data_IF_864880106051
#
_entry.id   IF_864880106051
#
_cell.length_a   1.000
_cell.length_b   1.000
_cell.length_c   1.000
_cell.angle_alpha   90.00
_cell.angle_beta   90.00
_cell.angle_gamma   90.00
#
_symmetry.space_group_name_H-M   'P 1'
#
loop_
_entity.id
_entity.type
_entity.pdbx_description
1 polymer ?
#
# COMPACT_ATOMS: atom_id res chain seq x y z
N UNK A 1 -2.94 6.12 -0.29
CA UNK A 1 -2.87 6.39 -1.98
C UNK A 1 -4.68 6.66 -2.01
N UNK A 2 -5.09 7.56 -2.72
CA UNK A 2 -6.52 7.45 -3.01
C UNK A 2 -6.68 6.63 -3.85
N UNK A 3 -7.84 5.84 -4.06
CA UNK A 3 -8.32 4.63 -4.76
C UNK A 3 -8.47 5.20 -6.20
N UNK A 4 -8.95 5.95 -6.33
CA UNK A 4 -9.76 6.85 -7.56
C UNK A 4 -8.01 7.49 -8.31
N UNK A 5 -6.94 7.57 -7.36
CA UNK A 5 -5.92 8.33 -7.65
C UNK A 5 -5.09 7.69 -8.53
N UNK A 6 -5.17 6.21 -8.03
CA UNK A 6 -4.43 5.01 -8.65
C UNK A 6 -4.99 4.55 -9.89
N UNK A 7 -6.27 4.37 -10.26
CA UNK A 7 -7.05 4.12 -11.80
C UNK A 7 -6.41 5.36 -12.66
N UNK A 8 -6.68 6.57 -12.53
CA UNK A 8 -6.35 7.66 -12.72
C UNK A 8 -4.30 7.34 -13.58
N UNK A 9 -3.57 7.08 -12.23
CA UNK A 9 -2.21 6.94 -12.98
C UNK A 9 -2.24 5.46 -13.79
N UNK A 10 -2.60 4.46 -13.54
CA UNK A 10 -2.92 3.28 -14.32
C UNK A 10 -3.19 3.49 -15.83
N UNK A 11 -4.36 4.77 -16.54
CA UNK A 11 -4.43 4.88 -17.85
C UNK A 11 -3.47 5.54 -18.34
N UNK A 12 -2.65 6.17 -17.82
CA UNK A 12 -1.56 6.98 -17.76
C UNK A 12 -0.07 5.70 -18.36
N UNK A 13 0.08 5.09 -17.32
CA UNK A 13 0.97 4.15 -17.25
C UNK A 13 1.13 3.03 -18.25
N UNK A 14 -0.24 2.13 -18.69
CA UNK A 14 -0.80 0.95 -19.21
C UNK A 14 -0.35 1.73 -20.75
N UNK A 15 -0.79 2.45 -21.51
CA UNK A 15 -0.30 2.84 -22.69
C UNK A 15 1.04 3.35 -22.81
N UNK A 16 1.81 3.87 -21.97
CA UNK A 16 3.16 4.07 -21.72
C UNK A 16 4.06 2.52 -21.94
N UNK A 17 3.39 1.65 -21.31
CA UNK A 17 4.08 0.41 -21.33
C UNK A 17 3.95 -0.61 -22.80
N UNK A 18 2.91 -0.12 -23.57
CA UNK A 18 2.60 -0.75 -24.54
C UNK A 18 3.58 -0.42 -25.73
N UNK A 19 4.17 0.95 -25.37
CA UNK A 19 5.10 1.74 -26.42
C UNK A 19 6.36 1.46 -25.87
N UNK A 20 6.63 1.36 -24.72
CA UNK A 20 7.90 1.66 -24.39
C UNK A 20 8.82 0.12 -23.44
N UNK A 21 7.67 -0.71 -23.78
CA UNK A 21 8.43 -1.93 -22.94
C UNK A 21 10.10 -2.25 -23.69
N UNK A 22 10.27 -2.87 -24.72
CA UNK A 22 11.64 -2.82 -25.43
C UNK A 22 12.55 -1.66 -24.57
N UNK A 23 12.03 -0.37 -24.55
CA UNK A 23 12.92 0.36 -23.99
C UNK A 23 13.29 0.12 -22.29
N UNK A 24 12.44 -0.11 -21.68
CA UNK A 24 12.15 -0.50 -20.07
C UNK A 24 13.59 -1.83 -20.03
N UNK A 25 13.22 -2.99 -20.49
CA UNK A 25 13.66 -4.35 -20.61
C UNK A 25 15.49 -4.10 -21.19
N UNK A 26 15.56 -2.88 -22.45
CA UNK A 26 16.84 -2.51 -22.74
C UNK A 26 17.32 -1.95 -21.31
N UNK A 27 16.86 -1.49 -20.52
CA UNK A 27 17.35 -0.61 -19.20
C UNK A 27 17.61 -1.57 -18.24
N UNK A 28 16.68 -2.19 -17.90
CA UNK A 28 16.72 -3.65 -17.17
C UNK A 28 18.30 -4.63 -17.17
N UNK A 29 18.06 -4.98 -18.81
CA UNK A 29 19.64 -5.07 -18.97
C UNK A 29 20.79 -4.26 -19.03
N UNK A 30 20.65 -3.02 -18.71
CA UNK A 30 21.85 -2.35 -19.52
C UNK A 30 22.59 -2.32 -17.44
N UNK A 31 21.58 -2.18 -16.33
CA UNK A 31 22.09 -2.63 -15.23
C UNK A 31 22.21 -3.88 -14.80
N UNK A 32 21.79 -4.64 -15.18
CA UNK A 32 22.13 -6.18 -14.74
C UNK A 32 23.53 -6.37 -15.28
N UNK A 33 24.45 -5.48 -15.94
CA UNK A 33 25.26 -6.01 -16.49
C UNK A 33 26.87 -4.92 -15.51
N UNK A 34 25.84 -4.09 -14.11
CA UNK A 34 26.80 -3.68 -13.51
C UNK A 34 27.14 -4.78 -12.63
N UNK A 35 28.33 -4.71 -12.14
CA UNK A 35 29.04 -5.29 -10.81
C UNK A 35 28.43 -4.94 -10.36
N UNK A 36 28.06 -5.69 -9.32
CA UNK A 36 27.21 -5.75 -7.75
C UNK A 36 27.43 -6.61 -6.81
N UNK A 37 28.41 -7.72 -7.17
CA UNK A 37 29.19 -8.52 -5.96
C UNK A 37 29.79 -8.06 -5.04
N UNK A 38 30.40 -6.65 -4.69
CA UNK A 38 30.69 -6.11 -3.24
C UNK A 38 29.90 -5.64 -2.74
N UNK A 39 28.49 -5.64 -2.86
CA UNK A 39 27.52 -5.20 -2.32
C UNK A 39 27.15 -5.97 -1.11
N UNK A 40 26.20 -5.48 0.17
CA UNK A 40 25.92 -6.49 1.39
C UNK A 40 24.55 -7.13 0.20
N UNK A 41 24.32 -8.19 0.97
CA UNK A 41 23.48 -9.39 0.15
C UNK A 41 21.93 -8.75 0.17
N UNK A 42 21.75 -8.04 1.07
CA UNK A 42 20.72 -7.60 0.97
C UNK A 42 20.19 -6.61 -0.06
N UNK A 43 20.99 -5.47 -0.78
CA UNK A 43 20.75 -5.00 -1.43
C UNK A 43 21.12 -5.30 -2.80
N UNK A 44 22.03 -6.27 -3.25
CA UNK A 44 22.02 -7.25 -4.56
C UNK A 44 20.71 -7.81 -4.24
N UNK A 45 20.33 -8.73 -3.57
CA UNK A 45 19.24 -9.00 -3.38
C UNK A 45 17.69 -8.45 -3.99
N UNK A 46 18.03 -7.31 -3.40
CA UNK A 46 17.00 -6.20 -3.84
C UNK A 46 17.03 -5.69 -4.77
N UNK A 47 18.09 -5.89 -5.72
CA UNK A 47 18.21 -4.73 -7.30
C UNK A 47 18.11 -5.82 -8.09
N UNK A 48 17.93 -7.35 -7.74
CA UNK A 48 18.11 -8.35 -8.55
C UNK A 48 16.27 -8.92 -8.46
N UNK A 49 15.80 -8.54 -7.52
CA UNK A 49 14.13 -8.63 -7.09
C UNK A 49 13.55 -7.24 -8.19
N UNK A 50 14.22 -6.07 -7.72
CA UNK A 50 13.69 -4.96 -8.39
C UNK A 50 13.58 -5.28 -10.04
N UNK A 51 14.91 -6.04 -10.37
CA UNK A 51 14.50 -6.10 -11.61
C UNK A 51 14.20 -6.94 -12.60
N UNK A 52 13.17 -8.60 -11.91
CA UNK A 52 12.33 -9.20 -12.28
C UNK A 52 10.99 -8.62 -12.01
N UNK A 53 10.81 -7.77 -11.16
CA UNK A 53 9.58 -6.96 -11.09
C UNK A 53 9.41 -5.76 -11.91
N UNK A 54 10.17 -5.20 -12.57
CA UNK A 54 10.37 -4.15 -14.00
C UNK A 54 9.98 -5.25 -14.57
N UNK A 55 10.55 -6.37 -15.31
CA UNK A 55 9.91 -6.84 -16.24
C UNK A 55 9.08 -8.42 -15.98
N UNK A 56 8.38 -8.40 -15.16
CA UNK A 56 7.11 -9.24 -14.45
C UNK A 56 6.15 -7.81 -14.46
N UNK A 57 6.41 -6.62 -15.07
CA UNK A 57 5.04 -5.18 -15.56
C UNK A 57 4.33 -5.35 -16.26
N UNK A 58 5.07 -6.24 -17.14
CA UNK A 58 4.09 -6.43 -18.34
C UNK A 58 2.82 -7.42 -18.94
N UNK A 59 3.45 -8.50 -18.11
CA UNK A 59 2.61 -9.63 -18.14
C UNK A 59 1.24 -9.23 -16.59
N UNK A 60 1.32 -8.64 -15.73
CA UNK A 60 0.74 -8.20 -15.16
C UNK A 60 -0.39 -6.97 -15.25
N UNK A 61 0.32 -6.60 -16.26
CA UNK A 61 -0.81 -5.46 -17.12
C UNK A 61 -1.60 -5.89 -18.23
N UNK A 62 -1.02 -7.25 -18.95
CA UNK A 62 -2.09 -8.35 -19.53
C UNK A 62 -2.80 -8.87 -18.63
N UNK A 63 -2.70 -9.03 -17.40
CA UNK A 63 -3.92 -10.08 -16.77
C UNK A 63 -4.96 -9.11 -15.90
N UNK A 64 -4.60 -7.69 -15.88
CA UNK A 64 -5.27 -6.75 -15.75
C UNK A 64 -6.05 -6.54 -16.48
N UNK A 65 -6.11 -6.48 -17.61
CA UNK A 65 -6.74 -6.16 -18.50
C UNK A 65 -7.48 -6.50 -19.43
N UNK A 66 -7.13 -8.29 -19.16
CA UNK A 66 -8.11 -9.57 -18.99
C UNK A 66 -9.09 -9.63 -18.11
N UNK A 67 -8.62 -9.58 -17.27
CA UNK A 67 -9.83 -9.27 -15.87
C UNK A 67 -10.29 -8.16 -15.87
N UNK A 68 -10.14 -7.05 -16.70
CA UNK A 68 -10.98 -5.54 -17.03
C UNK A 68 -11.75 -6.02 -18.04
N UNK A 69 -11.60 -6.63 -19.09
CA UNK A 69 -12.39 -7.76 -19.89
C UNK A 69 -13.44 -8.57 -19.93
N UNK A 70 -12.91 -9.39 -19.05
CA UNK A 70 -13.72 -10.33 -18.82
C UNK A 70 -15.13 -9.79 -17.33
N UNK A 71 -14.40 -8.96 -17.20
CA UNK A 71 -15.87 -8.05 -16.15
C UNK A 71 -16.53 -7.29 -16.89
N UNK A 72 -16.23 -6.30 -17.78
CA UNK A 72 -16.44 -5.35 -18.54
C UNK A 72 -17.68 -6.22 -19.60
N UNK A 73 -17.32 -7.34 -20.05
CA UNK A 73 -17.51 -8.28 -21.44
C UNK A 73 -19.20 -9.03 -20.15
N UNK A 74 -19.47 -8.86 -18.81
CA UNK A 74 -20.55 -9.53 -18.26
C UNK A 74 -21.56 -8.25 -17.86
N UNK A 75 -20.96 -7.03 -17.35
CA UNK A 75 -21.27 -6.16 -17.28
C UNK A 75 -22.93 -6.13 -17.80
N UNK A 76 -23.13 -5.72 -19.06
CA UNK A 76 -24.12 -5.40 -19.76
C UNK A 76 -25.48 -6.82 -19.46
N UNK A 77 -25.10 -8.04 -19.52
CA UNK A 77 -26.16 -8.91 -19.29
C UNK A 77 -26.25 -8.83 -17.79
N UNK A 78 -25.77 -8.36 -16.80
CA UNK A 78 -25.68 -8.45 -15.50
C UNK A 78 -26.83 -6.74 -14.97
N UNK A 79 -26.55 -5.59 -15.43
CA UNK A 79 -26.85 -4.58 -14.98
C UNK A 79 -28.50 -4.72 -14.94
N UNK A 80 -29.36 -5.07 -16.06
CA UNK A 80 -31.01 -5.16 -16.22
C UNK A 80 -31.48 -5.80 -15.09
N UNK A 81 -30.92 -7.37 -14.82
CA UNK A 81 -31.18 -8.12 -13.93
C UNK A 81 -31.09 -7.22 -12.68
N UNK A 82 -29.81 -6.73 -12.52
CA UNK A 82 -29.07 -6.28 -10.73
C UNK A 82 -29.94 -4.95 -10.74
N UNK A 83 -30.46 -4.35 -11.57
CA UNK A 83 -31.50 -2.97 -11.23
C UNK A 83 -32.80 -3.43 -10.96
N UNK A 84 -33.19 -4.40 -11.68
CA UNK A 84 -34.60 -5.07 -11.62
C UNK A 84 -34.94 -5.24 -9.93
N UNK A 85 -33.95 -5.92 -9.66
CA UNK A 85 -33.70 -6.86 -8.16
C UNK A 85 -33.76 -6.00 -7.46
N UNK A 86 -32.77 -4.80 -7.58
CA UNK A 86 -32.55 -3.87 -6.18
C UNK A 86 -33.43 -2.56 -6.27
N UNK A 87 -34.75 -2.32 -7.34
CA UNK A 87 -35.76 -1.73 -7.38
C UNK A 87 -36.57 -2.83 -6.60
N UNK A 88 -36.46 -3.76 -6.98
CA UNK A 88 -37.27 -5.09 -6.43
C UNK A 88 -37.74 -5.12 -4.94
N UNK A 89 -36.33 -5.36 -4.50
CA UNK A 89 -35.66 -5.45 -3.07
C UNK A 89 -35.86 -4.00 -2.02
N UNK A 90 -35.90 -2.95 -2.48
CA UNK A 90 -36.01 -1.59 -2.26
C UNK A 90 -37.76 -1.29 -1.82
N UNK A 91 -38.55 -1.87 -2.57
CA UNK A 91 -40.38 -1.99 -2.38
C UNK A 91 -40.87 -2.81 -1.34
N UNK A 92 -39.84 -3.86 -1.59
CA UNK A 92 -39.67 -4.67 -0.39
C UNK A 92 -39.54 -4.07 1.15
N UNK A 93 -38.28 -3.64 0.71
CA UNK A 93 -38.00 -2.63 2.23
C UNK A 93 -39.22 -2.24 2.58
N UNK A 94 -39.78 -0.95 1.65
CA UNK A 94 -40.54 0.17 1.85
C UNK A 94 -41.62 -0.41 2.58
N UNK A 95 -41.95 -1.59 1.97
CA UNK A 95 -43.29 -2.26 2.56
C UNK A 95 -42.75 -2.93 4.17
N UNK A 96 -41.91 -3.69 4.26
CA UNK A 96 -41.79 -4.31 5.42
C UNK A 96 -41.56 -2.76 6.53
N UNK A 97 -40.96 -1.38 6.48
CA UNK A 97 -41.39 -0.70 6.89
C UNK A 97 -42.60 -0.06 7.28
N UNK A 98 -43.39 -0.04 6.15
CA UNK A 98 -44.87 0.32 6.65
C UNK A 98 -45.59 -0.97 7.76
N UNK A 99 -45.29 -2.09 7.37
CA UNK A 99 -45.84 -3.27 8.20
C UNK A 99 -45.33 -2.51 9.50
N UNK A 100 -44.16 -2.29 9.86
CA UNK A 100 -43.74 -2.26 11.02
C UNK A 100 -44.14 -1.07 11.87
N UNK A 101 -44.45 0.29 11.14
CA UNK A 101 -44.87 1.24 12.06
C UNK A 101 -46.94 1.08 12.08
N UNK A 102 -47.10 0.03 11.21
CA UNK A 102 -48.70 -0.29 11.45
C UNK A 102 -48.50 -0.84 12.83
N UNK A 103 -47.40 -2.40 12.78
CA UNK A 103 -47.26 -3.26 14.22
C UNK A 103 -46.96 -2.43 15.37
N UNK A 104 -46.43 -1.32 15.29
CA UNK A 104 -45.75 -0.13 16.17
C UNK A 104 -47.00 0.49 16.78
N UNK A 105 -47.62 1.06 16.09
CA UNK A 105 -49.29 1.69 16.03
C UNK A 105 -50.27 0.63 16.69
N UNK A 106 -50.35 -0.25 16.15
CA UNK A 106 -51.24 -1.57 16.66
C UNK A 106 -50.95 -1.33 18.41
N UNK A 107 -49.56 -1.91 18.57
CA UNK A 107 -48.97 -2.16 20.08
C UNK A 107 -49.11 -0.92 20.65
N UNK A 108 -49.08 0.65 20.24
CA UNK A 108 -49.11 1.62 21.47
C UNK A 108 -50.63 1.76 21.28
N UNK A 109 -52.06 1.57 20.40
CA UNK A 109 -53.03 1.52 20.75
C UNK A 109 -53.47 0.66 21.42
N UNK A 110 -53.05 -0.74 21.90
CA UNK A 110 -53.24 -1.65 22.85
C UNK A 110 -52.74 -1.64 24.14
N UNK A 111 -51.68 -0.80 24.23
CA UNK A 111 -51.09 -0.23 26.14
C UNK A 111 -52.09 0.95 26.52
N UNK A 112 -53.06 1.85 25.37
CA UNK A 112 -53.05 2.65 25.95
C UNK A 112 -54.61 2.95 26.66
N UNK A 113 -55.25 1.72 27.04
CA UNK A 113 -56.31 1.27 27.84
C UNK A 113 -57.53 1.81 27.57
N UNK A 114 -57.60 2.93 26.66
CA UNK A 114 -59.47 3.46 26.30
C UNK A 114 -59.47 2.47 25.26
N UNK A 115 -60.98 2.60 25.41
CA UNK A 115 -61.73 1.85 24.14
C UNK A 115 -61.56 1.86 22.75
N UNK A 116 -60.47 1.67 21.98
CA UNK A 116 -59.86 1.70 20.91
C UNK A 116 -60.96 0.84 19.92
N UNK A 117 -61.53 1.73 18.84
CA UNK A 117 -62.09 1.48 18.07
C UNK A 117 -61.78 -0.06 17.19
N UNK A 118 -62.58 -0.78 17.58
CA UNK A 118 -62.15 -2.16 17.23
C UNK A 118 -62.66 -2.16 15.56
N UNK A 119 -63.14 -0.90 14.99
CA UNK A 119 -62.78 -0.79 13.32
C UNK A 119 -61.72 -0.85 13.06
N UNK A 120 -61.18 0.37 13.93
CA UNK A 120 -59.27 0.90 13.59
C UNK A 120 -58.43 -0.32 13.58
N UNK A 121 -58.29 -1.31 14.92
CA UNK A 121 -57.76 -2.38 14.65
C UNK A 121 -58.08 -3.14 13.97
N UNK A 122 -59.37 -4.05 13.37
CA UNK A 122 -59.42 -4.19 12.18
C UNK A 122 -58.78 -3.58 11.00
N UNK A 123 -58.82 -2.43 10.46
CA UNK A 123 -58.21 -1.97 9.33
C UNK A 123 -57.11 -1.98 9.69
N UNK A 124 -56.07 -1.49 10.81
CA UNK A 124 -55.09 -2.07 10.66
C UNK A 124 -54.03 -3.11 10.33
N UNK A 125 -54.89 -4.61 11.01
CA UNK A 125 -54.50 -5.88 10.70
C UNK A 125 -54.94 -5.83 9.29
N UNK A 126 -55.79 -5.81 8.28
CA UNK A 126 -56.30 -5.90 6.99
C UNK A 126 -55.14 -5.10 6.34
N UNK A 127 -54.83 -4.07 6.83
CA UNK A 127 -53.57 -3.28 5.90
C UNK A 127 -52.25 -3.67 6.02
N UNK A 128 -52.22 -4.72 7.71
CA UNK A 128 -50.94 -5.49 7.55
C UNK A 128 -50.88 -6.77 6.67
N UNK A 129 -51.96 -7.32 6.24
CA UNK A 129 -52.52 -8.30 5.76
C UNK A 129 -52.08 -8.13 4.42
N UNK A 130 -53.15 -6.89 3.97
CA UNK A 130 -52.59 -5.96 2.39
C UNK A 130 -51.24 -6.14 1.99
N UNK A 131 -50.37 -5.72 2.98
CA UNK A 131 -48.84 -5.62 2.22
C UNK A 131 -48.26 -7.00 2.40
N UNK A 132 -48.45 -7.64 3.26
CA UNK A 132 -47.95 -9.29 3.42
C UNK A 132 -48.13 -9.72 2.62
N UNK A 133 -49.42 -9.67 1.79
CA UNK A 133 -49.62 -10.27 0.17
C UNK A 133 -48.92 -9.53 -1.04
N UNK A 134 -48.79 -8.32 -0.89
CA UNK A 134 -48.10 -7.50 -1.52
C UNK A 134 -46.54 -7.83 -1.63
N UNK A 135 -45.95 -7.63 -0.71
CA UNK A 135 -44.97 -8.42 -0.71
C UNK A 135 -44.41 -9.60 -0.86
N UNK A 136 -45.40 -10.74 -0.29
CA UNK A 136 -44.89 -11.88 -1.19
C UNK A 136 -44.89 -11.80 -2.86
N UNK A 137 -46.01 -11.16 -3.50
CA UNK A 137 -46.03 -11.15 -4.54
C UNK A 137 -44.97 -10.32 -5.17
N UNK A 138 -44.16 -9.49 -4.44
CA UNK A 138 -43.39 -8.87 -5.47
C UNK A 138 -41.53 -9.75 -4.62
N UNK A 139 -41.70 -10.60 -3.95
CA UNK A 139 -40.43 -11.47 -3.59
C UNK A 139 -40.49 -12.67 -4.91
N UNK A 140 -41.71 -12.85 -5.36
CA UNK A 140 -41.81 -13.87 -6.34
C UNK A 140 -41.29 -13.61 -7.59
N UNK A 141 -41.47 -12.39 -8.22
CA UNK A 141 -40.60 -11.11 -9.37
C UNK A 141 -39.15 -11.29 -8.95
N UNK A 142 -38.55 -11.47 -8.39
CA UNK A 142 -36.81 -12.03 -8.18
C UNK A 142 -36.55 -12.79 -9.27
N UNK A 143 -35.71 -12.83 -9.85
CA UNK A 143 -35.68 -14.40 -10.93
C UNK A 143 -34.67 -15.15 -10.26
N UNK A 144 -34.37 -16.60 -10.47
CA UNK A 144 -34.58 -17.38 -9.92
C UNK A 144 -32.98 -17.53 -10.01
N UNK A 145 -32.50 -17.01 -11.01
CA UNK A 145 -30.75 -16.63 -11.77
C UNK A 145 -30.15 -15.90 -10.60
N UNK A 146 -31.26 -14.63 -10.20
CA UNK A 146 -30.49 -13.81 -9.50
C UNK A 146 -29.07 -13.91 -8.38
N UNK A 147 -29.27 -15.21 -8.06
CA UNK A 147 -28.25 -15.55 -6.82
C UNK A 147 -26.65 -16.39 -7.73
N UNK A 148 -27.01 -16.60 -8.07
CA UNK A 148 -25.96 -17.01 -9.52
C UNK A 148 -25.08 -15.80 -10.23
N UNK A 149 -25.93 -14.97 -10.53
CA UNK A 149 -25.64 -13.97 -11.75
C UNK A 149 -24.67 -13.16 -10.64
N UNK A 150 -25.16 -12.68 -9.55
CA UNK A 150 -24.37 -12.12 -8.36
C UNK A 150 -23.39 -12.31 -8.04
N UNK A 151 -23.67 -13.69 -7.68
CA UNK A 151 -22.14 -14.20 -7.38
C UNK A 151 -20.77 -14.50 -8.32
N UNK A 152 -21.36 -14.49 -9.66
CA UNK A 152 -20.15 -14.43 -10.97
C UNK A 152 -19.98 -13.25 -10.89
N UNK A 153 -20.92 -12.35 -10.97
CA UNK A 153 -20.04 -10.44 -11.01
C UNK A 153 -19.42 -10.40 -9.64
N UNK A 154 -19.14 -11.15 -8.25
CA UNK A 154 -18.56 -10.74 -7.33
C UNK A 154 -17.72 -11.41 -7.73
N UNK A 155 -17.06 -12.49 -8.25
CA UNK A 155 -15.52 -13.23 -8.56
C UNK A 155 -15.48 -12.25 -9.37
N UNK A 156 -16.27 -11.79 -10.70
CA UNK A 156 -15.00 -11.49 -11.66
C UNK A 156 -14.63 -10.06 -11.26
N UNK A 157 -15.38 -9.53 -10.45
CA UNK A 157 -14.66 -7.90 -9.58
C UNK A 157 -14.17 -8.20 -8.84
N UNK A 158 -13.80 -9.34 -7.53
CA UNK A 158 -12.70 -9.89 -7.06
C UNK A 158 -11.78 -10.18 -7.57
N UNK A 159 -11.40 -10.62 -8.79
CA UNK A 159 -10.47 -11.08 -9.56
C UNK A 159 -10.00 -10.02 -10.02
N UNK A 160 -10.61 -9.15 -10.89
CA UNK A 160 -10.24 -7.60 -11.60
C UNK A 160 -9.31 -6.96 -10.28
N UNK A 161 -10.17 -6.65 -9.47
CA UNK A 161 -9.28 -5.67 -7.84
C UNK A 161 -8.12 -6.86 -7.46
N UNK A 162 -8.27 -8.01 -7.28
CA UNK A 162 -6.92 -8.58 -7.04
C UNK A 162 -5.68 -8.17 -7.80
N UNK A 163 -5.53 -8.87 -9.15
CA UNK A 163 -5.03 -8.68 -10.08
C UNK A 163 -4.25 -7.11 -10.51
N UNK A 164 -5.29 -5.74 -10.46
CA UNK A 164 -4.31 -4.44 -10.17
C UNK A 164 -3.70 -4.29 -8.67
N UNK A 165 -4.19 -5.19 -7.75
CA UNK A 165 -3.88 -4.85 -6.29
C UNK A 165 -1.79 -5.72 -6.31
N UNK A 166 -2.22 -6.99 -7.06
CA UNK A 166 -1.06 -7.66 -7.62
C UNK A 166 0.43 -6.70 -8.28
N UNK A 167 -0.60 -6.09 -9.40
CA UNK A 167 0.24 -4.79 -10.15
C UNK A 167 1.21 -3.76 -9.73
N UNK A 168 0.09 -3.45 -9.11
CA UNK A 168 0.43 -2.15 -7.84
C UNK A 168 1.68 -2.44 -6.73
N UNK A 169 1.60 -3.51 -6.53
CA UNK A 169 2.94 -4.42 -5.16
C UNK A 169 4.03 -4.37 -6.00
N UNK A 170 3.29 -5.04 -7.25
CA UNK A 170 5.24 -4.96 -8.23
C UNK A 170 5.77 -4.23 -8.66
N UNK A 171 4.65 -2.91 -8.98
CA UNK A 171 5.01 -1.48 -9.50
C UNK A 171 6.05 -0.74 -8.25
N UNK A 172 5.55 -0.82 -7.14
CA UNK A 172 6.12 -0.05 -5.91
C UNK A 172 6.95 -1.19 -5.33
N UNK A 173 7.17 -2.02 -5.43
CA UNK A 173 8.45 -3.25 -5.15
C UNK A 173 9.67 -3.67 -5.51
N UNK A 174 9.20 -3.24 -7.10
CA UNK A 174 10.32 -2.53 -8.26
C UNK A 174 11.23 -1.51 -8.26
N UNK A 175 10.59 -0.38 -8.26
CA UNK A 175 10.98 1.05 -7.69
C UNK A 175 11.48 1.30 -6.18
N UNK A 176 11.17 0.87 -5.38
CA UNK A 176 11.46 0.96 -3.72
C UNK A 176 13.11 0.61 -3.53
N UNK A 177 13.63 -0.33 -3.74
CA UNK A 177 14.44 -0.62 -4.03
C UNK A 177 15.97 0.53 -4.17
N UNK A 178 15.24 0.83 -5.41
CA UNK A 178 16.14 1.82 -5.90
C UNK A 178 16.33 2.83 -5.30
N UNK A 179 15.22 3.86 -4.92
CA UNK A 179 14.88 5.00 -3.64
C UNK A 179 16.41 4.44 -2.70
N UNK A 180 15.81 3.54 -2.14
CA UNK A 180 16.78 2.83 -0.77
C UNK A 180 18.02 3.04 -0.84
N UNK A 181 18.26 2.24 -2.28
CA UNK A 181 20.05 1.91 -2.29
C UNK A 181 20.43 3.48 -2.47
N UNK A 182 19.96 4.28 -3.43
CA UNK A 182 20.15 5.63 -3.42
C UNK A 182 20.44 6.99 -2.32
N UNK A 183 19.59 6.67 -1.52
CA UNK A 183 19.46 7.37 -0.37
C UNK A 183 20.68 6.75 0.47
N UNK A 184 21.34 5.80 0.52
CA UNK A 184 22.17 5.08 1.26
C UNK A 184 23.30 5.37 0.91
N UNK A 185 23.41 5.58 -0.69
CA UNK A 185 24.95 6.03 -1.35
C UNK A 185 24.67 7.66 -0.73
N UNK A 186 23.29 8.78 -0.89
CA UNK A 186 23.81 10.30 -0.83
C UNK A 186 24.29 10.37 0.96
N UNK A 187 23.71 8.77 1.43
CA UNK A 187 24.45 9.50 3.10
C UNK A 187 25.62 9.12 3.10
N UNK A 188 26.54 8.48 2.09
CA UNK A 188 27.99 7.83 2.04
C UNK A 188 28.46 8.86 3.01
N UNK A 189 28.68 10.36 2.71
CA UNK A 189 29.65 11.77 3.12
C UNK A 189 29.34 11.96 4.28
N UNK A 190 27.96 11.83 4.28
CA UNK A 190 27.47 11.79 6.07
C UNK A 190 28.06 10.71 7.21
N UNK A 191 28.07 9.73 6.71
CA UNK A 191 28.64 8.44 7.39
C UNK A 191 30.02 8.75 7.50
N UNK A 192 30.56 9.18 6.81
CA UNK A 192 32.27 9.04 6.81
C UNK A 192 32.67 10.51 7.52
N UNK A 193 32.18 11.18 7.57
CA UNK A 193 31.96 12.48 8.84
C UNK A 193 32.17 12.21 10.20
N UNK A 194 31.85 11.07 9.87
CA UNK A 194 31.07 10.65 11.91
C UNK A 194 32.08 9.37 12.43
N UNK A 195 32.99 9.11 11.75
CA UNK A 195 34.27 8.76 11.97
C UNK A 195 35.41 8.80 13.13
N UNK A 196 35.70 10.47 13.42
CA UNK A 196 36.33 10.99 14.89
C UNK A 196 35.62 10.75 16.14
N UNK A 197 34.21 10.86 15.37
CA UNK A 197 33.12 11.09 16.63
C UNK A 197 33.00 9.71 16.84
N UNK A 198 32.83 8.24 16.25
CA UNK A 198 32.83 7.37 16.20
C UNK A 198 33.95 6.66 17.37
N UNK A 199 35.28 6.79 16.57
CA UNK A 199 36.81 6.81 17.28
C UNK A 199 37.16 7.10 18.95
N UNK A 200 36.19 8.61 19.15
CA UNK A 200 36.38 9.10 20.17
C UNK A 200 35.36 8.36 21.06
N UNK A 201 34.74 7.57 20.90
CA UNK A 201 33.61 6.59 22.40
C UNK A 201 34.46 5.76 22.85
N UNK A 202 35.73 4.99 22.38
CA UNK A 202 37.01 4.69 23.04
C UNK A 202 37.47 5.19 23.81
N UNK A 203 37.49 6.55 24.08
CA UNK A 203 38.51 7.25 25.44
C UNK A 203 37.27 7.90 26.06
N UNK A 204 35.70 8.20 25.69
CA UNK A 204 34.41 8.23 26.10
C UNK A 204 34.40 7.33 27.35
N UNK A 205 34.40 6.06 27.09
CA UNK A 205 34.50 4.48 27.81
C UNK A 205 35.23 4.67 28.79
N UNK A 206 36.70 5.19 28.43
CA UNK A 206 37.71 4.40 29.19
C UNK A 206 37.71 5.76 30.73
N UNK A 207 37.93 7.05 30.32
CA UNK A 207 37.98 8.06 30.83
C UNK A 207 37.18 9.19 31.66
N UNK A 208 35.60 8.47 30.97
CA UNK A 208 34.42 9.66 31.97
C UNK A 208 34.01 8.43 32.67
N UNK A 209 33.24 9.21 33.77
CA UNK A 209 32.77 9.37 34.26
C UNK A 209 30.92 8.20 33.33
N UNK A 210 30.28 7.16 33.96
CA UNK A 210 29.38 6.67 33.18
C UNK A 210 28.18 7.31 32.86
N UNK A 211 27.55 8.64 33.49
CA UNK A 211 26.37 8.99 33.50
C UNK A 211 26.75 10.34 32.14
N UNK A 212 28.26 10.96 32.42
CA UNK A 212 28.52 11.79 31.28
C UNK A 212 28.94 11.16 30.01
N UNK A 213 29.63 9.41 29.93
CA UNK A 213 30.02 8.74 28.75
C UNK A 213 28.38 8.53 27.85
N UNK A 214 27.56 8.07 29.07
CA UNK A 214 26.18 7.65 28.36
C UNK A 214 25.53 9.05 27.16
N UNK A 215 25.56 10.11 28.11
CA UNK A 215 25.02 11.24 26.94
C UNK A 215 25.77 11.76 26.18
N UNK A 216 27.62 11.44 25.99
CA UNK A 216 28.00 11.63 25.28
C UNK A 216 27.76 11.29 23.86
N UNK A 217 28.16 9.58 24.41
CA UNK A 217 27.42 8.61 23.71
C UNK A 217 25.82 8.33 22.95
N UNK A 218 25.26 9.22 23.75
CA UNK A 218 23.98 9.36 23.21
C UNK A 218 23.53 10.73 21.92
N UNK A 219 24.43 11.20 22.29
CA UNK A 219 24.62 12.97 21.55
C UNK A 219 25.26 11.76 19.93
N UNK A 220 25.90 11.25 19.77
CA UNK A 220 26.55 10.18 18.70
C UNK A 220 25.80 9.55 18.05
N UNK A 221 25.04 8.67 18.64
CA UNK A 221 24.12 7.50 18.33
C UNK A 221 22.72 8.16 17.91
N UNK A 222 22.33 9.76 18.09
CA UNK A 222 21.18 10.43 17.42
C UNK A 222 21.59 10.79 16.26
N UNK A 223 23.03 11.28 16.19
CA UNK A 223 23.40 11.62 14.63
C UNK A 223 23.25 10.46 13.91
N UNK A 224 23.86 9.08 14.36
CA UNK A 224 23.65 8.23 13.09
C UNK A 224 21.90 7.94 13.09
N UNK A 225 21.18 8.31 13.63
CA UNK A 225 19.75 7.73 13.03
C UNK A 225 19.22 8.77 12.06
N UNK A 226 20.26 9.98 11.80
CA UNK A 226 20.18 10.46 10.70
C UNK A 226 20.29 10.12 9.51
N UNK A 227 21.21 9.00 9.41
CA UNK A 227 22.18 8.56 8.21
C UNK A 227 21.50 7.73 8.01
N UNK A 228 20.99 7.33 6.26
CA UNK A 228 20.25 6.18 5.89
C UNK A 228 21.60 4.90 6.02
N UNK A 229 20.95 4.02 6.11
CA UNK A 229 22.10 2.73 6.32
C UNK A 229 22.44 1.99 7.58
N UNK A 230 22.72 3.64 8.44
CA UNK A 230 23.70 3.51 9.78
C UNK A 230 23.03 2.72 11.00
N UNK A 231 22.08 1.89 10.88
CA UNK A 231 21.02 1.15 11.68
C UNK A 231 22.09 0.32 12.63
N UNK A 232 22.60 -0.69 11.98
CA UNK A 232 23.26 -1.48 12.45
C UNK A 232 24.84 -0.94 13.08
N UNK A 233 25.10 -0.17 12.71
CA UNK A 233 26.30 0.90 13.50
C UNK A 233 25.70 1.31 14.83
N UNK A 234 24.35 2.12 14.67
CA UNK A 234 23.50 2.52 15.81
C UNK A 234 23.17 1.93 16.51
N UNK A 235 22.69 0.63 16.42
CA UNK A 235 22.27 -0.43 17.31
C UNK A 235 23.59 -0.80 18.05
N UNK A 236 24.96 -1.07 17.68
CA UNK A 236 26.08 -1.77 18.66
C UNK A 236 26.40 -0.16 19.46
N UNK A 237 26.24 1.12 18.79
CA UNK A 237 26.99 2.37 19.81
C UNK A 237 25.78 2.43 21.00
N UNK A 238 24.27 2.05 20.69
CA UNK A 238 23.57 1.95 21.31
C UNK A 238 23.55 1.11 22.71
N UNK A 239 24.31 -0.29 22.42
CA UNK A 239 24.68 -1.47 23.00
C UNK A 239 25.20 -0.84 24.20
N UNK A 240 26.68 -0.29 23.27
CA UNK A 240 27.89 -0.08 24.24
C UNK A 240 27.15 1.20 25.10
N UNK A 241 26.64 2.28 24.65
CA UNK A 241 25.92 3.19 25.94
C UNK A 241 24.77 2.31 26.91
N UNK A 242 24.43 1.69 26.77
CA UNK A 242 23.54 1.18 27.92
C UNK A 242 24.39 0.04 28.45
N UNK A 243 25.58 -0.70 28.77
CA UNK A 243 26.41 -1.05 29.09
C UNK A 243 27.11 -0.42 30.17
N UNK A 244 27.05 1.13 30.54
CA UNK A 244 26.89 1.90 31.35
C UNK A 244 26.19 2.16 32.13
N UNK A 245 24.94 1.63 32.16
CA UNK A 245 23.65 2.54 32.80
C UNK A 245 23.78 1.45 34.07
N UNK A 246 23.40 2.12 35.22
CA UNK A 246 22.89 1.93 36.00
C UNK A 246 24.35 1.92 37.24
N UNK A 247 23.35 1.06 38.46
CA UNK A 247 24.93 0.99 39.46
C UNK A 247 25.59 0.08 39.79
N UNK A 248 26.20 -0.70 38.52
CA UNK A 248 27.46 -1.62 38.33
C UNK A 248 28.05 -1.52 36.48
N UNK A 249 28.17 -0.27 35.96
CA UNK A 249 28.87 0.21 34.34
C UNK A 249 29.95 -1.23 34.37
N UNK A 250 29.80 -1.31 32.93
CA UNK A 250 30.73 -2.65 32.36
C UNK A 250 30.94 -1.95 31.50
N UNK A 251 32.45 -1.00 31.31
CA UNK A 251 33.21 -0.86 30.58
C UNK A 251 33.43 -1.80 29.29
N UNK A 252 34.30 -2.45 29.95
CA UNK A 252 34.60 -4.00 29.09
C UNK A 252 33.74 -4.20 28.15
N UNK A 253 32.64 -4.53 28.32
CA UNK A 253 31.28 -4.53 27.48
C UNK A 253 30.94 -3.68 26.69
N UNK A 254 30.87 -2.18 27.25
CA UNK A 254 30.74 -1.35 26.50
C UNK A 254 31.91 -1.21 25.14
N UNK A 255 33.42 -1.04 25.68
CA UNK A 255 34.36 -1.13 24.54
C UNK A 255 33.83 -2.47 23.49
N UNK A 256 33.43 -3.72 24.09
CA UNK A 256 33.21 -4.87 22.82
C UNK A 256 32.29 -4.71 21.85
N UNK A 257 31.13 -4.21 22.44
CA UNK A 257 30.24 -3.13 21.79
C UNK A 257 30.83 -1.98 20.91
N UNK A 258 31.75 -1.15 21.11
CA UNK A 258 31.87 -0.03 20.94
C UNK A 258 33.02 -0.70 19.34
N UNK A 259 33.68 -1.82 19.68
CA UNK A 259 34.58 -2.64 18.70
C UNK A 259 33.80 -3.01 17.26
N UNK A 260 32.70 -3.96 18.01
CA UNK A 260 31.51 -4.79 16.70
C UNK A 260 31.56 -3.28 16.03
N UNK A 261 30.72 -2.03 16.56
CA UNK A 261 29.90 -1.09 15.63
C UNK A 261 30.99 -0.23 14.94
N UNK A 262 32.54 -0.47 15.39
CA UNK A 262 33.49 -0.03 14.14
C UNK A 262 33.99 -0.47 13.24
N UNK A 263 33.73 -2.40 13.86
CA UNK A 263 33.97 -3.23 12.81
C UNK A 263 32.33 -3.27 11.52
N UNK A 264 31.46 -2.74 11.86
CA UNK A 264 30.33 -2.62 10.76
C UNK A 264 30.43 -1.54 10.33
N UNK A 265 30.85 -0.08 10.81
CA UNK A 265 31.22 0.84 10.62
C UNK A 265 32.34 0.91 9.07
N UNK A 266 33.39 0.26 8.67
CA UNK A 266 34.36 0.19 8.07
C UNK A 266 33.76 -0.58 7.08
N UNK A 267 33.38 -1.84 6.85
CA UNK A 267 32.41 -2.61 5.90
C UNK A 267 31.56 -1.72 5.04
N UNK A 268 30.57 -0.60 6.68
CA UNK A 268 29.88 0.10 5.62
C UNK A 268 30.74 0.84 4.70
N UNK A 269 31.49 1.50 5.29
CA UNK A 269 32.18 2.78 3.90
C UNK A 269 32.80 1.97 2.92
N UNK A 270 33.53 0.73 3.35
CA UNK A 270 34.42 0.18 2.02
C UNK A 270 33.12 -0.15 0.82
N UNK A 271 32.40 -0.86 0.96
CA UNK A 271 31.13 -0.98 -0.34
C UNK A 271 30.52 0.08 -0.72
N UNK A 272 30.56 1.01 0.14
CA UNK A 272 29.56 2.31 -0.21
C UNK A 272 30.20 3.32 -0.93
N UNK A 273 31.88 3.69 -0.91
CA UNK A 273 32.89 4.23 -1.45
C UNK A 273 32.84 3.68 -2.61
N UNK A 274 33.14 2.54 -2.91
CA UNK A 274 33.07 1.57 -3.79
C UNK A 274 31.51 2.16 -4.94
N UNK A 275 30.76 1.51 -3.97
CA UNK A 275 29.47 1.87 -4.93
C UNK A 275 29.27 3.31 -5.61
N UNK A 276 29.88 4.79 -5.00
CA UNK A 276 29.52 6.22 -5.50
C UNK A 276 30.21 5.95 -6.09
N UNK A 277 31.25 5.11 -6.42
CA UNK A 277 32.27 5.66 -7.95
C UNK A 277 31.58 4.41 -9.62
N UNK A 278 31.14 3.12 -9.09
CA UNK A 278 30.48 2.22 -9.70
C UNK A 278 29.33 2.08 -10.00
N UNK A 279 28.63 2.50 -8.98
CA UNK A 279 27.05 1.93 -9.46
C UNK A 279 26.38 3.38 -9.05
N UNK A 280 26.62 4.60 -8.37
CA UNK A 280 25.31 5.96 -8.30
C UNK A 280 25.32 6.42 -9.53
N UNK A 281 26.25 6.55 -10.41
CA UNK A 281 25.38 6.95 -11.98
C UNK A 281 24.54 5.96 -12.82
N UNK A 282 24.97 4.61 -12.76
CA UNK A 282 23.79 3.56 -13.40
C UNK A 282 22.52 3.71 -13.11
N UNK A 283 22.90 3.91 -10.90
CA UNK A 283 21.45 3.46 -10.53
C UNK A 283 20.38 4.51 -10.64
N UNK A 284 21.12 5.89 -10.96
CA UNK A 284 20.45 7.08 -11.07
C UNK A 284 19.78 6.85 -12.38
N UNK A 285 20.50 6.25 -13.29
CA UNK A 285 19.88 6.14 -14.85
C UNK A 285 19.03 5.55 -14.89
N UNK A 286 19.06 3.78 -14.05
CA UNK A 286 17.66 2.88 -14.03
C UNK A 286 16.52 3.42 -12.97
N UNK A 287 17.27 4.55 -12.09
CA UNK A 287 15.93 5.14 -11.21
C UNK A 287 15.08 5.84 -12.17
N UNK A 288 15.86 6.87 -12.84
CA UNK A 288 14.94 7.86 -13.54
C UNK A 288 14.30 7.23 -14.97
N UNK A 289 14.72 5.86 -15.26
CA UNK A 289 13.79 5.54 -16.53
C UNK A 289 12.78 4.91 -16.06
N UNK A 290 12.67 4.15 -14.49
CA UNK A 290 11.58 3.89 -14.03
C UNK A 290 10.75 5.12 -13.34
N UNK A 291 11.05 5.98 -13.34
CA UNK A 291 10.63 7.00 -12.63
C UNK A 291 9.14 7.43 -12.57
N UNK A 292 8.75 7.67 -13.75
CA UNK A 292 7.49 8.28 -14.43
C UNK A 292 6.87 7.53 -15.05
N UNK A 293 7.09 6.37 -14.58
CA UNK A 293 5.86 4.73 -15.23
C UNK A 293 6.06 3.60 -14.04
N UNK A 294 6.82 2.90 -13.97
CA UNK A 294 6.51 1.47 -12.79
C UNK A 294 6.84 2.66 -11.66
N UNK A 295 7.73 3.57 -10.76
CA UNK A 295 7.61 4.26 -10.10
C UNK A 295 6.71 5.54 -9.99
N UNK A 296 5.85 5.49 -10.78
CA UNK A 296 4.91 6.93 -10.86
C UNK A 296 3.95 6.87 -9.26
N UNK A 297 3.49 5.90 -8.72
CA UNK A 297 3.05 5.76 -7.58
C UNK A 297 3.61 6.02 -6.35
N UNK A 298 4.99 6.28 -6.96
CA UNK A 298 5.67 6.49 -5.37
C UNK A 298 6.16 7.91 -5.16
N UNK A 299 6.27 8.63 -6.18
CA UNK A 299 6.76 10.17 -6.54
C UNK A 299 5.80 10.98 -5.77
N UNK A 300 6.52 11.79 -5.18
CA UNK A 300 5.62 12.87 -4.03
C UNK A 300 5.04 13.75 -5.23
N UNK A 301 5.21 13.95 -6.30
CA UNK A 301 4.21 15.12 -7.21
C UNK A 301 4.11 14.21 -8.38
N UNK A 302 3.53 14.72 -9.06
CA UNK A 302 3.24 14.10 -10.44
C UNK A 302 3.93 15.63 -11.29
N UNK A 303 4.51 15.05 -12.47
CA UNK A 303 4.74 16.08 -13.35
C UNK A 303 3.30 17.32 -13.85
N UNK A 304 3.71 18.04 -14.55
CA UNK A 304 2.48 18.90 -15.53
C UNK A 304 1.60 17.78 -15.67
N UNK A 305 1.96 17.38 -16.99
CA UNK A 305 1.60 16.56 -17.98
C UNK A 305 0.38 15.30 -17.49
N UNK A 306 1.27 14.75 -16.39
CA UNK A 306 0.28 13.10 -15.65
C UNK A 306 -0.34 14.21 -14.62
N UNK A 307 -0.24 15.20 -14.19
CA UNK A 307 -1.13 16.03 -13.27
C UNK A 307 -2.77 16.60 -14.00
N UNK A 308 -2.74 16.97 -15.21
CA UNK A 308 -3.44 17.05 -15.91
C UNK A 308 -4.18 15.78 -16.35
N UNK A 309 -3.10 14.71 -16.81
CA UNK A 309 -3.93 13.62 -17.32
C UNK A 309 -4.97 12.74 -16.13
N UNK A 310 -4.36 12.89 -14.98
CA UNK A 310 -5.34 12.33 -13.84
C UNK A 310 -5.88 13.32 -13.51
N UNK A 311 -6.47 14.75 -13.79
CA UNK A 311 -7.46 15.56 -13.21
C UNK A 311 -8.38 15.22 -14.36
N UNK A 312 -8.06 14.74 -15.98
CA UNK A 312 -9.26 14.60 -16.53
C UNK A 312 -9.98 13.14 -16.45
N UNK A 313 -9.38 12.74 -16.11
CA UNK A 313 -9.57 10.98 -15.37
C UNK A 313 -10.46 11.03 -14.50
N UNK A 314 -10.26 11.94 -13.16
CA UNK A 314 -10.58 12.07 -11.97
C UNK A 314 -12.00 12.79 -12.18
N UNK A 315 -12.14 13.95 -13.62
CA UNK A 315 -13.76 14.38 -13.26
C UNK A 315 -14.67 13.74 -14.29
N UNK A 316 -14.22 12.59 -14.72
CA UNK A 316 -15.29 11.72 -15.05
C UNK A 316 -16.06 10.83 -14.13
N UNK A 317 -17.62 10.51 -14.70
CA UNK A 317 -18.17 10.15 -13.82
C UNK A 317 -17.88 8.60 -13.51
N UNK A 318 -18.13 7.66 -12.94
CA UNK A 318 -18.04 6.71 -12.83
C UNK A 318 -19.24 5.69 -12.10
N UNK A 319 -19.94 5.19 -12.79
CA UNK A 319 -20.81 4.19 -11.98
C UNK A 319 -20.59 3.51 -11.39
N UNK A 320 -21.06 3.16 -9.88
CA UNK A 320 -20.99 2.31 -9.20
C UNK A 320 -21.91 1.32 -8.26
N UNK A 321 -23.07 1.85 -9.03
CA UNK A 321 -24.35 1.18 -8.75
C UNK A 321 -24.15 -0.43 -8.56
N UNK A 322 -23.38 -1.51 -9.61
CA UNK A 322 -23.61 -2.44 -9.27
C UNK A 322 -22.84 -3.21 -8.32
N UNK A 323 -22.26 -2.64 -7.47
CA UNK A 323 -21.30 -2.71 -6.49
C UNK A 323 -22.21 -2.95 -5.10
N UNK A 324 -23.45 -2.37 -5.43
CA UNK A 324 -24.86 -2.17 -4.19
C UNK A 324 -25.41 -2.95 -4.18
#
# INVERSE_FOLDING_TARGET
>A
MNPKLQKCIEEITFPFYAEHENYIRAGVDTISQVNVEYLPDKYKKALKTSQLQALGTFDLVEAVNQRDQDLNEFIPGYEDLHQFVRRTQFEVRKIEFDIHELEQRKMRLERNGNSVDALIMKQIGESIETFQDMKDELEKKIPSQWQSEREKFEKLNKEARASRQKYRRNSDSAYEPLIQLSAVLNSTQALLEMEKSLNSIKSIIENEQPDSAMQRIKRIESTLGGIKGASSIKSKISKARRALKGKKPNPEKALQQWQLGMSVYYQEIEWRQRAEIELAQPLANYELLLKDSIGLRMQKKLNKDQALAVAACKSSHEDISLFF
#
